data_IF_335916892234
#
_entry.id   IF_335916892234
#
_cell.length_a   1.000
_cell.length_b   1.000
_cell.length_c   1.000
_cell.angle_alpha   90.00
_cell.angle_beta   90.00
_cell.angle_gamma   90.00
#
_symmetry.space_group_name_H-M   'P 1'
#
loop_
_entity.id
_entity.type
_entity.pdbx_description
1 polymer ?
#
# COMPACT_ATOMS: atom_id res chain seq x y z
N UNK A 1 17.57 24.63 -16.01
CA UNK A 1 16.68 24.75 -15.28
C UNK A 1 16.03 23.26 -14.56
N UNK A 2 15.86 23.72 -13.18
CA UNK A 2 14.97 22.70 -12.36
C UNK A 2 14.93 21.44 -13.15
N UNK A 3 15.55 20.07 -12.75
CA UNK A 3 14.75 18.95 -12.70
C UNK A 3 13.45 18.68 -11.40
N UNK A 4 12.17 18.89 -12.44
CA UNK A 4 11.28 19.04 -11.13
C UNK A 4 11.20 17.32 -10.88
N UNK A 5 11.63 16.49 -9.32
CA UNK A 5 11.96 15.49 -8.77
C UNK A 5 10.01 15.82 -8.69
N UNK A 6 9.75 14.86 -9.02
CA UNK A 6 8.29 14.76 -8.55
C UNK A 6 8.05 13.50 -7.17
N UNK A 7 8.80 14.30 -6.04
CA UNK A 7 8.26 13.56 -5.02
C UNK A 7 7.04 12.80 -5.00
N UNK A 8 6.82 11.74 -5.24
CA UNK A 8 5.57 10.92 -5.41
C UNK A 8 5.51 10.54 -3.86
N UNK A 9 4.89 11.20 -3.10
CA UNK A 9 4.43 10.80 -1.36
C UNK A 9 3.47 9.85 -1.42
N UNK A 10 4.06 8.43 -1.40
CA UNK A 10 3.48 7.26 -1.13
C UNK A 10 3.09 7.24 0.12
N UNK A 11 1.74 6.80 0.57
CA UNK A 11 1.63 6.13 2.12
C UNK A 11 0.54 5.32 2.19
N UNK A 12 0.87 4.78 3.19
CA UNK A 12 -0.69 3.98 3.64
C UNK A 12 -1.46 4.26 3.97
N UNK A 13 -2.99 3.92 3.41
CA UNK A 13 -3.62 4.20 4.01
C UNK A 13 -4.89 2.66 4.43
N UNK A 14 -4.87 3.34 5.78
CA UNK A 14 -5.68 1.97 6.56
C UNK A 14 -7.17 1.74 6.01
N UNK A 15 -8.07 0.54 5.23
CA UNK A 15 -8.75 0.37 5.05
C UNK A 15 -9.67 -0.70 5.50
N UNK A 16 -10.97 -1.15 5.55
CA UNK A 16 -11.42 -1.88 6.07
C UNK A 16 -11.95 -3.17 4.76
N UNK A 17 -11.50 -4.28 4.70
CA UNK A 17 -11.93 -5.33 3.05
C UNK A 17 -13.28 -5.23 3.35
N UNK A 18 -13.92 -5.10 2.43
CA UNK A 18 -15.17 -5.13 1.26
C UNK A 18 -15.10 -6.84 0.99
N UNK A 19 -13.93 -7.21 0.03
CA UNK A 19 -13.61 -8.39 -0.37
C UNK A 19 -12.58 -9.42 0.21
N UNK A 20 -12.27 -10.30 -0.16
CA UNK A 20 -11.34 -11.28 0.44
C UNK A 20 -9.99 -10.63 -0.42
N UNK A 21 -8.73 -10.25 0.00
CA UNK A 21 -7.02 -9.90 -0.65
C UNK A 21 -6.50 -10.83 -0.22
N UNK A 22 -5.38 -10.35 -0.50
CA UNK A 22 -3.99 -11.21 -0.19
C UNK A 22 -3.16 -10.30 -0.38
N UNK A 23 -2.13 -10.38 0.89
CA UNK A 23 -1.22 -9.32 1.82
C UNK A 23 0.02 -9.65 0.32
N UNK A 24 0.12 -8.45 -0.21
CA UNK A 24 1.42 -8.50 -1.17
C UNK A 24 2.38 -9.35 -0.49
N UNK A 25 2.89 -8.57 1.29
CA UNK A 25 4.37 -9.11 1.41
C UNK A 25 4.24 -10.15 1.91
N UNK A 26 3.31 -10.91 2.51
CA UNK A 26 3.27 -12.01 3.02
C UNK A 26 2.41 -13.60 2.85
N UNK A 27 2.19 -13.09 1.85
CA UNK A 27 0.50 -14.45 1.10
C UNK A 27 -0.71 -14.48 1.84
N UNK A 28 -0.39 -13.79 3.21
CA UNK A 28 -1.80 -13.86 4.41
C UNK A 28 -2.99 -13.36 3.63
N UNK A 29 -4.41 -14.25 3.44
CA UNK A 29 -5.49 -13.60 3.10
C UNK A 29 -5.63 -13.07 3.90
N UNK A 30 -6.46 -11.69 3.60
CA UNK A 30 -7.60 -10.53 4.10
C UNK A 30 -8.97 -11.00 3.84
N UNK A 31 -9.38 -11.29 4.59
CA UNK A 31 -10.92 -11.67 4.76
C UNK A 31 -12.14 -10.17 5.06
N UNK A 32 -13.29 -10.47 4.62
CA UNK A 32 -14.20 -9.62 4.22
C UNK A 32 -14.17 -9.26 5.88
N UNK A 33 -14.24 -7.47 6.53
CA UNK A 33 -14.36 -7.26 7.69
C UNK A 33 -12.77 -6.81 8.23
N UNK A 34 -11.56 -7.48 8.07
CA UNK A 34 -10.66 -7.28 8.59
C UNK A 34 -9.99 -5.72 7.97
N UNK A 35 -9.24 -5.60 8.75
CA UNK A 35 -8.20 -4.12 8.52
C UNK A 35 -6.77 -4.40 7.59
N UNK A 36 -7.07 -3.41 6.64
CA UNK A 36 -5.81 -4.06 6.13
C UNK A 36 -5.32 -2.26 5.15
N UNK A 37 -3.83 -2.40 5.06
CA UNK A 37 -2.72 -0.95 4.60
C UNK A 37 -3.14 -1.13 2.79
N UNK A 38 -3.61 -0.42 2.78
CA UNK A 38 -3.41 0.09 0.70
C UNK A 38 -2.34 0.73 0.84
N UNK A 39 -1.25 0.57 -0.48
CA UNK A 39 -0.60 1.72 -1.19
C UNK A 39 -1.46 3.07 -1.64
N UNK A 40 -1.12 3.92 -1.25
CA UNK A 40 -1.77 4.94 -1.46
C UNK A 40 -0.83 6.35 -2.47
N UNK A 41 -1.03 6.53 -3.97
CA UNK A 41 -0.35 7.58 -4.04
C UNK A 41 -1.09 8.80 -4.65
N UNK A 42 -0.29 10.23 -3.75
CA UNK A 42 -1.33 11.37 -4.09
C UNK A 42 -1.26 11.70 -5.69
N UNK A 43 -0.24 11.08 -6.31
CA UNK A 43 0.09 11.68 -7.68
C UNK A 43 -0.89 11.81 -8.68
N UNK A 44 -1.95 12.61 -8.84
CA UNK A 44 -2.66 12.03 -9.76
C UNK A 44 -2.59 11.45 -11.06
N UNK A 45 -1.45 11.94 -11.65
CA UNK A 45 -0.72 11.18 -12.89
C UNK A 45 -0.94 9.59 -13.29
N UNK A 46 -0.64 9.36 -11.97
CA UNK A 46 0.07 7.74 -11.46
C UNK A 46 -1.47 7.17 -11.10
N UNK A 47 -2.44 7.35 -12.36
CA UNK A 47 -3.59 5.62 -12.02
C UNK A 47 -2.67 4.72 -11.06
N UNK A 48 -2.38 4.15 -10.16
CA UNK A 48 -1.78 3.19 -9.17
C UNK A 48 -3.06 2.23 -9.52
N UNK A 49 -3.03 1.42 -10.50
CA UNK A 49 -3.80 0.27 -10.79
C UNK A 49 -2.75 -1.00 -10.33
N UNK A 50 -1.51 -0.64 -9.68
CA UNK A 50 -1.06 -1.52 -9.05
C UNK A 50 -1.04 -1.42 -7.30
N UNK A 51 -1.46 -0.68 -6.58
CA UNK A 51 -1.90 -0.53 -5.45
C UNK A 51 -1.76 -1.54 -4.41
N UNK A 52 -0.28 -1.91 -3.75
CA UNK A 52 0.03 -3.12 -3.22
C UNK A 52 -0.96 -3.28 -1.47
N UNK A 53 -1.36 -4.25 -1.44
CA UNK A 53 -1.96 -4.30 -0.04
C UNK A 53 -1.56 -5.19 0.84
N UNK A 54 -1.81 -4.55 1.91
CA UNK A 54 -1.09 -5.33 3.14
C UNK A 54 -1.68 -5.71 4.52
N UNK A 55 -1.61 -6.62 4.98
CA UNK A 55 -2.34 -7.04 6.51
C UNK A 55 -2.06 -6.08 7.47
N UNK A 56 -2.90 -5.83 8.37
CA UNK A 56 -2.21 -5.32 9.56
C UNK A 56 -1.43 -6.14 10.19
N UNK A 57 -0.91 -6.98 10.54
CA UNK A 57 0.39 -7.64 11.01
C UNK A 57 1.52 -7.16 10.59
N UNK A 58 1.49 -7.26 8.89
CA UNK A 58 2.82 -6.68 7.95
C UNK A 58 2.62 -5.28 8.26
N UNK A 59 1.70 -4.50 8.52
CA UNK A 59 2.01 -2.86 8.80
C UNK A 59 2.36 -2.43 9.54
N UNK A 60 1.87 -3.41 11.31
CA UNK A 60 2.40 -3.20 12.88
C UNK A 60 4.01 -3.51 12.33
N UNK A 61 4.76 -4.42 11.95
CA UNK A 61 5.39 -5.26 12.05
C UNK A 61 6.65 -4.15 11.21
N UNK A 62 6.70 -3.83 10.26
CA UNK A 62 7.33 -3.03 8.62
C UNK A 62 6.42 -1.53 8.78
N UNK A 63 5.75 -0.88 9.17
CA UNK A 63 5.19 0.44 9.04
C UNK A 63 5.41 0.66 7.22
N UNK A 64 5.87 1.66 7.68
CA UNK A 64 6.48 2.68 6.19
C UNK A 64 7.68 1.83 4.94
N UNK A 65 7.95 0.94 5.69
CA UNK A 65 8.76 0.17 5.00
C UNK A 65 8.74 -1.08 3.91
N UNK A 66 7.27 -1.18 3.77
CA UNK A 66 6.30 -1.80 3.26
C UNK A 66 6.62 -1.17 1.92
N UNK A 67 6.76 0.11 1.80
CA UNK A 67 6.54 1.05 0.43
C UNK A 67 7.79 1.52 -0.17
N UNK A 68 8.78 0.79 0.72
CA UNK A 68 10.27 0.45 0.19
C UNK A 68 10.48 -0.67 -0.68
N UNK A 69 9.68 -1.67 -0.12
CA UNK A 69 10.53 -2.56 -1.47
C UNK A 69 9.93 -2.66 -3.01
N UNK A 70 10.99 -2.13 -3.40
CA UNK A 70 11.12 -2.44 -4.86
C UNK A 70 11.83 -3.52 -4.97
N UNK A 71 11.00 -3.92 -6.26
CA UNK A 71 11.39 -5.32 -6.69
C UNK A 71 12.74 -4.66 -7.29
#
# INVERSE_FOLDING_TARGET
MSNGEVQSSKNLKENKARSQHICYNCGKEILPGETYYREHIEDKFLHSLHAKIYCSSCYEKHGKDLLLSKE
#
